data_IF_433524761351
#
_entry.id   IF_433524761351
#
_cell.length_a   1.000
_cell.length_b   1.000
_cell.length_c   1.000
_cell.angle_alpha   90.00
_cell.angle_beta   90.00
_cell.angle_gamma   90.00
#
_symmetry.space_group_name_H-M   'P 1'
#
loop_
_entity.id
_entity.type
_entity.pdbx_description
1 polymer ?
#
# COMPACT_ATOMS: atom_id res chain seq x y z
N UNK A 1 -18.11 24.11 25.19
CA UNK A 1 -18.96 23.75 23.75
C UNK A 1 -18.88 24.37 22.64
N UNK A 2 -17.70 23.96 21.45
CA UNK A 2 -17.55 24.66 20.43
C UNK A 2 -16.33 24.50 19.81
N UNK A 3 -15.06 23.61 19.98
CA UNK A 3 -14.24 23.71 19.22
C UNK A 3 -13.46 22.44 18.53
N UNK A 4 -14.50 21.65 18.25
CA UNK A 4 -14.26 20.49 18.00
C UNK A 4 -14.77 20.37 16.55
N UNK A 5 -15.79 21.18 16.52
CA UNK A 5 -16.29 21.47 14.31
C UNK A 5 -15.72 22.58 13.58
N UNK A 6 -15.36 22.57 13.66
CA UNK A 6 -13.60 23.61 12.68
C UNK A 6 -12.92 22.80 12.40
N UNK A 7 -12.38 21.74 12.66
CA UNK A 7 -10.97 20.79 11.99
C UNK A 7 -12.00 19.84 10.96
N UNK A 8 -13.17 19.87 11.30
CA UNK A 8 -13.89 18.81 10.62
C UNK A 8 -14.32 19.05 8.98
N UNK A 9 -14.28 20.45 8.96
CA UNK A 9 -14.60 21.44 7.55
C UNK A 9 -13.51 21.63 6.63
N UNK A 10 -12.46 21.82 7.43
CA UNK A 10 -11.07 22.22 5.96
C UNK A 10 -10.84 20.90 5.73
N UNK A 11 -11.28 20.02 6.38
CA UNK A 11 -10.40 18.81 6.12
C UNK A 11 -11.56 18.04 4.28
N UNK A 12 -12.62 18.58 4.55
CA UNK A 12 -13.24 18.13 3.47
C UNK A 12 -13.02 19.18 1.81
N UNK A 13 -12.99 20.59 2.40
CA UNK A 13 -12.69 21.87 1.47
C UNK A 13 -11.13 21.27 0.88
N UNK A 14 -10.08 21.05 1.77
CA UNK A 14 -8.59 20.64 1.09
C UNK A 14 -8.81 19.70 -0.13
N UNK A 15 -9.67 19.03 0.06
CA UNK A 15 -9.57 18.04 -1.41
C UNK A 15 -11.01 17.74 -1.98
N UNK A 16 -11.86 18.61 -1.93
CA UNK A 16 -12.59 19.08 -3.12
C UNK A 16 -11.74 19.70 -4.59
N UNK A 17 -10.69 20.52 -4.07
CA UNK A 17 -9.84 20.97 -5.74
C UNK A 17 -8.65 20.20 -5.88
N UNK A 18 -8.40 19.22 -5.43
CA UNK A 18 -6.95 17.97 -5.43
C UNK A 18 -7.61 16.86 -6.49
N UNK A 19 -6.75 17.29 -7.65
CA UNK A 19 -7.04 16.24 -8.36
C UNK A 19 -6.23 14.68 -8.42
N UNK A 20 -6.91 13.36 -8.70
CA UNK A 20 -6.26 12.34 -8.66
C UNK A 20 -4.54 12.67 -9.22
N UNK A 21 -4.49 13.55 -10.78
CA UNK A 21 -2.86 13.64 -10.53
C UNK A 21 -2.24 14.53 -9.85
N UNK A 22 -2.28 15.58 -9.09
CA UNK A 22 -1.57 16.48 -8.54
C UNK A 22 -1.39 15.69 -6.80
N UNK A 23 -2.42 14.92 -6.51
CA UNK A 23 -2.36 14.07 -5.11
C UNK A 23 -0.57 13.15 -5.40
N UNK A 24 -0.30 13.01 -4.01
CA UNK A 24 0.93 12.57 -3.59
C UNK A 24 0.12 11.38 -3.06
N UNK A 25 0.70 9.95 -3.37
CA UNK A 25 0.50 8.13 -3.25
C UNK A 25 1.92 7.94 -2.67
N UNK A 26 1.39 7.21 -1.62
CA UNK A 26 2.74 6.58 -1.37
C UNK A 26 2.57 4.97 -1.34
N UNK A 27 2.43 3.85 -2.62
CA UNK A 27 2.00 2.57 -2.84
C UNK A 27 3.06 1.76 -1.81
N UNK A 28 2.40 0.63 -1.15
CA UNK A 28 3.29 -0.21 -0.61
C UNK A 28 2.92 -1.06 -0.05
N UNK A 29 4.14 -2.03 -0.10
CA UNK A 29 3.87 -3.70 0.17
C UNK A 29 4.88 -4.05 1.39
N UNK A 30 4.41 -4.96 2.30
CA UNK A 30 5.09 -5.40 3.15
C UNK A 30 5.44 -7.21 3.08
N UNK A 31 6.48 -7.86 3.67
CA UNK A 31 6.85 -8.85 3.33
C UNK A 31 7.07 -9.48 5.29
N UNK A 32 6.58 -9.87 5.67
CA UNK A 32 6.50 -10.40 6.66
C UNK A 32 6.73 -11.84 6.92
N UNK A 33 6.74 -12.27 8.53
CA UNK A 33 7.36 -13.85 8.65
C UNK A 33 5.89 -14.73 8.89
N UNK A 34 4.56 -13.98 8.47
CA UNK A 34 3.82 -14.70 8.41
C UNK A 34 2.28 -13.53 8.15
N UNK A 35 1.17 -14.27 8.57
CA UNK A 35 0.08 -13.83 8.77
C UNK A 35 -0.99 -13.64 9.83
N UNK A 36 -0.41 -13.59 10.60
CA UNK A 36 -0.69 -13.53 12.42
C UNK A 36 -0.58 -12.11 12.95
N UNK A 37 -1.49 -11.34 12.94
CA UNK A 37 -1.18 -9.94 13.21
C UNK A 37 -0.44 -10.05 14.62
N UNK A 38 -0.67 -10.39 15.67
CA UNK A 38 -0.02 -10.48 17.33
C UNK A 38 1.06 -11.03 16.76
N UNK A 39 1.06 -12.02 16.67
CA UNK A 39 2.63 -13.04 16.34
C UNK A 39 3.78 -12.62 15.23
N UNK A 40 3.11 -12.79 14.39
CA UNK A 40 4.37 -12.21 13.38
C UNK A 40 4.72 -10.55 13.06
N UNK A 41 5.76 -10.57 12.24
CA UNK A 41 6.37 -9.33 12.29
C UNK A 41 7.07 -8.90 11.08
N UNK A 42 6.87 -7.57 10.93
CA UNK A 42 7.29 -7.03 9.44
C UNK A 42 9.05 -7.47 8.94
N UNK A 43 9.23 -7.97 7.91
CA UNK A 43 10.60 -8.24 7.51
C UNK A 43 11.21 -7.38 6.55
N UNK A 44 10.28 -6.71 5.98
CA UNK A 44 10.50 -5.80 4.68
C UNK A 44 9.59 -4.73 4.39
N UNK A 45 10.02 -3.49 4.54
CA UNK A 45 8.64 -2.38 3.72
C UNK A 45 9.51 -1.94 2.77
N UNK A 46 8.57 -2.24 1.47
CA UNK A 46 8.88 -1.82 0.54
C UNK A 46 7.89 -0.43 -0.02
N UNK A 47 8.32 0.89 -0.63
CA UNK A 47 7.08 1.97 -1.01
C UNK A 47 8.02 2.57 -2.04
N UNK A 48 7.14 3.47 -2.57
CA UNK A 48 7.48 4.31 -3.48
C UNK A 48 6.15 5.95 -4.13
N UNK A 49 6.22 6.39 -4.29
CA UNK A 49 5.29 7.47 -4.36
C UNK A 49 5.11 7.71 -5.94
N UNK A 50 4.12 7.72 -6.14
CA UNK A 50 2.94 7.58 -7.29
C UNK A 50 2.37 9.55 -7.29
N UNK A 51 2.69 10.06 -8.19
CA UNK A 51 2.20 11.26 -8.29
C UNK A 51 2.31 12.03 -9.59
N UNK A 52 1.35 12.59 -10.47
CA UNK A 52 1.31 13.10 -11.87
C UNK A 52 1.30 12.50 -12.62
N UNK A 53 0.56 11.01 -12.50
CA UNK A 53 0.05 9.72 -13.29
C UNK A 53 1.80 9.12 -13.59
N UNK A 54 2.82 9.22 -12.65
CA UNK A 54 4.60 8.78 -13.26
C UNK A 54 4.63 8.26 -11.45
N UNK A 55 5.52 6.90 -11.48
CA UNK A 55 6.25 6.60 -10.93
C UNK A 55 7.54 7.48 -10.05
N UNK A 56 7.72 8.46 -9.00
CA UNK A 56 9.24 8.69 -8.80
C UNK A 56 10.07 7.69 -8.91
N UNK A 57 11.24 7.19 -9.65
CA UNK A 57 11.99 6.39 -9.15
C UNK A 57 13.07 6.89 -7.97
N UNK A 58 13.11 7.86 -8.07
CA UNK A 58 13.98 8.82 -7.12
C UNK A 58 13.36 8.75 -5.48
N UNK A 59 12.21 8.49 -5.48
CA UNK A 59 11.09 8.47 -4.48
C UNK A 59 11.09 7.45 -3.94
N UNK A 60 11.95 5.85 -3.84
CA UNK A 60 11.68 4.78 -3.55
C UNK A 60 11.97 4.44 -2.21
N UNK A 61 11.43 3.45 -1.50
CA UNK A 61 11.70 3.08 0.15
C UNK A 61 11.75 1.67 -0.35
N UNK A 62 13.23 1.03 0.44
CA UNK A 62 12.86 -0.28 0.27
C UNK A 62 14.00 -0.66 1.91
N UNK A 63 13.30 -0.90 2.97
CA UNK A 63 13.85 -0.87 4.47
C UNK A 63 13.80 -2.62 4.73
N UNK A 64 14.88 -3.39 5.13
CA UNK A 64 14.78 -4.42 5.75
C UNK A 64 15.00 -4.40 7.18
N UNK A 65 14.37 -4.81 7.83
CA UNK A 65 14.22 -4.72 9.44
C UNK A 65 14.97 -6.16 9.79
N UNK A 66 15.75 -5.64 10.70
CA UNK A 66 16.20 -7.08 11.92
C UNK A 66 15.14 -7.07 12.82
N UNK A 67 14.68 -8.72 12.65
CA UNK A 67 13.68 -9.40 13.22
C UNK A 67 14.28 -10.93 14.19
N UNK A 68 14.21 -11.08 15.44
CA UNK A 68 14.20 -12.03 16.15
C UNK A 68 13.41 -13.53 15.59
N UNK A 69 12.64 -12.86 15.31
CA UNK A 69 11.19 -14.02 14.96
C UNK A 69 11.67 -14.41 13.65
N UNK A 70 11.95 -15.71 12.76
CA UNK A 70 12.49 -15.94 11.82
C UNK A 70 11.36 -17.34 11.57
N UNK A 71 10.16 -17.17 10.25
CA UNK A 71 9.87 -18.81 9.99
C UNK A 71 10.69 -19.07 8.08
N UNK A 72 11.31 -20.22 8.52
CA UNK A 72 12.07 -20.83 7.23
C UNK A 72 10.81 -20.72 6.08
N UNK A 73 9.58 -21.26 6.20
CA UNK A 73 8.49 -21.47 5.45
C UNK A 73 7.87 -20.42 4.09
N UNK A 74 7.98 -18.55 5.05
CA UNK A 74 7.85 -17.58 4.26
C UNK A 74 9.21 -17.38 3.51
N UNK A 75 10.67 -17.49 4.50
CA UNK A 75 11.39 -17.18 2.97
C UNK A 75 11.50 -18.06 2.14
N UNK A 76 10.86 -19.05 1.78
CA UNK A 76 10.81 -19.79 0.60
C UNK A 76 10.08 -18.60 -0.66
N UNK A 77 9.08 -18.14 0.07
CA UNK A 77 8.15 -17.21 -0.52
C UNK A 77 8.85 -15.75 -1.21
N UNK A 78 9.22 -15.06 -0.09
CA UNK A 78 9.97 -13.70 -0.26
C UNK A 78 11.96 -13.68 -0.05
N UNK A 79 11.69 -14.86 -0.29
CA UNK A 79 13.78 -14.62 -0.50
C UNK A 79 14.72 -14.00 0.58
N UNK A 80 13.94 -13.33 1.72
CA UNK A 80 14.71 -12.67 2.93
C UNK A 80 15.32 -13.76 3.95
N UNK A 81 16.38 -13.90 4.00
CA UNK A 81 16.85 -14.98 4.52
C UNK A 81 17.62 -13.85 5.86
N UNK A 82 17.33 -14.69 7.16
CA UNK A 82 18.14 -14.20 8.51
C UNK A 82 19.57 -13.94 8.40
N UNK A 83 20.41 -12.45 8.24
CA UNK A 83 21.83 -12.65 7.89
C UNK A 83 22.11 -12.18 9.23
N UNK A 84 22.83 -12.36 9.86
CA UNK A 84 23.52 -11.60 11.19
C UNK A 84 24.69 -10.88 10.84
N UNK A 85 25.23 -10.82 9.27
CA UNK A 85 26.21 -10.01 8.76
C UNK A 85 25.59 -8.60 8.63
N UNK A 86 24.80 -8.51 7.98
CA UNK A 86 24.11 -7.20 7.33
C UNK A 86 23.45 -6.45 8.36
N UNK A 87 23.64 -5.44 8.89
CA UNK A 87 23.50 -4.18 10.30
C UNK A 87 22.20 -3.72 9.64
N UNK A 88 20.97 -4.39 9.68
CA UNK A 88 19.43 -3.68 9.43
C UNK A 88 18.67 -2.67 10.58
N UNK A 89 18.71 -2.33 10.47
CA UNK A 89 17.37 -0.93 11.46
C UNK A 89 16.38 -2.10 12.12
N UNK A 90 16.43 -1.54 13.52
CA UNK A 90 15.59 -2.05 14.22
C UNK A 90 14.28 -1.48 13.99
N UNK A 91 12.73 -2.44 14.02
CA UNK A 91 11.45 -2.08 13.98
C UNK A 91 11.26 -0.79 14.05
N UNK A 92 11.73 -0.13 15.49
CA UNK A 92 11.68 1.26 15.92
C UNK A 92 11.81 2.42 14.34
N UNK A 93 13.63 1.94 14.17
CA UNK A 93 14.31 2.79 13.55
C UNK A 93 13.75 2.55 11.77
N UNK A 94 12.90 1.54 11.23
CA UNK A 94 12.67 1.24 10.29
C UNK A 94 11.35 2.21 10.22
N UNK A 95 10.02 2.01 10.72
CA UNK A 95 8.92 2.51 11.32
C UNK A 95 9.14 4.07 11.34
N UNK A 96 9.77 4.87 11.88
CA UNK A 96 10.53 6.42 11.88
C UNK A 96 11.21 6.54 10.55
N UNK A 97 11.76 6.19 9.61
CA UNK A 97 12.28 6.24 8.24
C UNK A 97 10.96 6.17 7.40
N UNK A 98 9.96 4.94 7.72
CA UNK A 98 8.64 4.87 6.77
C UNK A 98 7.89 5.76 6.92
N UNK A 99 7.46 6.27 8.11
CA UNK A 99 6.76 7.18 8.75
C UNK A 99 7.14 9.08 7.93
N UNK A 100 8.60 9.07 7.76
CA UNK A 100 9.19 10.36 7.49
C UNK A 100 8.97 9.98 5.68
N UNK A 101 8.90 9.34 5.06
CA UNK A 101 8.72 9.00 3.21
C UNK A 101 7.51 9.32 3.38
N UNK A 102 6.38 8.63 4.26
CA UNK A 102 4.82 8.82 3.84
C UNK A 102 3.95 10.01 3.86
N UNK A 103 4.83 10.80 5.28
CA UNK A 103 4.33 12.05 5.41
C UNK A 103 2.81 11.58 5.99
N UNK A 104 2.08 13.25 4.74
CA UNK A 104 0.31 13.14 4.89
C UNK A 104 0.00 12.30 3.79
N UNK A 105 0.63 11.74 2.72
CA UNK A 105 0.40 10.98 1.36
C UNK A 105 -0.82 10.22 2.03
N UNK A 106 -1.74 9.81 0.90
CA UNK A 106 -2.88 8.68 0.81
C UNK A 106 -2.11 7.38 0.32
N UNK A 107 -2.70 6.26 1.23
CA UNK A 107 -1.72 4.99 0.90
C UNK A 107 -2.27 4.05 -0.31
N UNK A 108 -1.83 3.06 -1.12
CA UNK A 108 -2.07 2.47 -2.07
C UNK A 108 -1.75 1.07 -1.56
N UNK A 109 -2.39 0.20 -1.66
CA UNK A 109 -1.39 -1.14 -1.52
C UNK A 109 -2.55 -2.33 -2.23
N UNK A 110 -2.27 -3.25 -2.16
CA UNK A 110 -3.10 -4.62 -2.51
C UNK A 110 -3.59 -5.45 -1.44
N UNK A 111 -4.70 -5.70 -1.19
CA UNK A 111 -5.46 -5.84 0.17
C UNK A 111 -5.10 -5.15 1.60
N UNK A 112 -5.06 -3.66 1.13
CA UNK A 112 -4.46 -2.74 1.78
C UNK A 112 -4.71 -3.14 3.42
N UNK A 113 -6.02 -3.84 3.48
CA UNK A 113 -5.83 -4.57 5.41
C UNK A 113 -5.11 -4.83 6.03
N UNK A 114 -4.42 -5.57 5.34
CA UNK A 114 -3.19 -6.36 5.83
C UNK A 114 -2.16 -5.46 6.00
N UNK A 115 -1.25 -5.04 5.24
CA UNK A 115 -0.02 -4.05 5.35
C UNK A 115 -0.47 -2.98 6.84
N UNK A 116 -1.50 -2.67 6.26
CA UNK A 116 -2.16 -0.94 7.21
C UNK A 116 -1.66 -1.43 8.66
N UNK A 117 -2.64 -3.54 8.89
CA UNK A 117 -2.83 -3.89 10.34
C UNK A 117 -0.93 -3.95 10.49
N UNK A 118 -0.30 -4.80 9.98
CA UNK A 118 0.94 -4.72 10.24
C UNK A 118 1.75 -4.14 10.67
N UNK A 119 1.45 -2.90 10.24
CA UNK A 119 1.86 -1.24 10.14
C UNK A 119 1.66 -1.18 11.59
N UNK A 120 0.56 -0.58 11.68
CA UNK A 120 -0.28 -0.49 13.35
C UNK A 120 0.19 -1.30 14.30
N UNK A 121 0.22 -2.56 14.07
CA UNK A 121 0.52 -3.46 15.42
C UNK A 121 1.89 -3.29 15.65
N UNK A 122 3.10 -3.07 14.24
CA UNK A 122 3.86 -2.60 14.83
C UNK A 122 4.67 -1.04 15.74
N UNK A 123 3.86 -0.44 15.03
CA UNK A 123 3.71 1.21 15.44
C UNK A 123 3.14 1.06 16.81
N UNK A 124 2.21 0.24 17.06
CA UNK A 124 1.49 -0.17 18.76
C UNK A 124 2.60 -0.83 20.05
N UNK A 125 3.58 -1.96 19.58
CA UNK A 125 4.64 -2.12 19.65
C UNK A 125 5.84 -1.14 20.46
N UNK A 126 6.09 -0.17 19.45
CA UNK A 126 6.74 0.51 19.29
C UNK A 126 6.37 1.82 20.50
N UNK A 127 5.08 2.25 20.82
CA UNK A 127 4.34 2.94 21.99
C UNK A 127 4.56 4.26 20.77
N UNK A 128 3.90 4.02 19.59
CA UNK A 128 3.60 4.87 18.32
C UNK A 128 2.43 5.58 17.94
N UNK A 129 1.96 6.53 17.72
CA UNK A 129 0.23 6.12 17.40
C UNK A 129 0.43 5.49 16.07
N UNK A 130 -1.02 5.17 15.53
CA UNK A 130 -1.71 4.69 14.40
C UNK A 130 -1.46 5.21 13.39
N UNK A 131 -1.37 4.65 11.94
CA UNK A 131 -1.92 5.44 11.09
C UNK A 131 -3.22 6.18 10.64
N UNK A 132 -3.33 6.91 10.36
CA UNK A 132 -4.58 7.97 9.98
C UNK A 132 -4.74 9.10 8.78
N UNK A 133 -3.45 7.84 8.04
CA UNK A 133 -3.91 8.31 6.26
C UNK A 133 -4.46 7.45 5.72
N UNK A 134 -5.64 8.20 4.83
CA UNK A 134 -6.41 7.62 3.96
C UNK A 134 -5.78 6.58 3.34
N UNK A 135 -6.27 5.39 3.13
CA UNK A 135 -5.84 4.36 2.26
C UNK A 135 -7.06 4.08 0.76
N UNK A 136 -6.56 3.76 0.17
CA UNK A 136 -6.68 2.85 -1.06
C UNK A 136 -6.67 1.17 -1.49
N UNK A 137 -7.34 0.69 -1.71
CA UNK A 137 -7.12 -0.83 -2.06
C UNK A 137 -7.38 -0.82 -3.48
N UNK A 138 -6.12 -2.11 -3.94
CA UNK A 138 -6.18 -1.74 -5.86
C UNK A 138 -7.18 -2.84 -6.15
N UNK A 139 -7.21 -4.00 -5.33
CA UNK A 139 -8.16 -5.30 -5.36
C UNK A 139 -10.15 -4.63 -5.52
N UNK A 140 -9.84 -3.83 -4.62
CA UNK A 140 -11.23 -3.00 -4.35
C UNK A 140 -11.66 -1.81 -5.76
N UNK A 141 -11.21 -1.38 -5.61
CA UNK A 141 -11.09 -0.78 -6.82
C UNK A 141 -11.06 -1.09 -8.00
N UNK A 142 -9.90 -2.44 -8.53
CA UNK A 142 -10.29 -3.23 -9.82
C UNK A 142 -11.64 -3.80 -10.15
N UNK A 143 -12.40 -4.01 -8.84
CA UNK A 143 -13.99 -4.67 -8.78
C UNK A 143 -14.98 -3.47 -8.97
N UNK A 144 -14.52 -2.19 -9.18
CA UNK A 144 -14.72 -1.17 -9.64
C UNK A 144 -15.01 -1.04 -11.75
N UNK A 145 -13.77 -1.64 -11.60
CA UNK A 145 -13.99 -1.46 -13.49
C UNK A 145 -14.50 -2.40 -14.34
N UNK A 146 -14.91 -3.50 -13.34
CA UNK A 146 -15.65 -4.60 -13.88
C UNK A 146 -17.28 -4.12 -14.34
N UNK A 147 -17.39 -4.66 -15.44
CA UNK A 147 -18.94 -4.48 -15.65
C UNK A 147 -19.81 -5.40 -14.81
N UNK A 148 -20.72 -5.13 -14.39
CA UNK A 148 -22.41 -5.95 -13.41
C UNK A 148 -22.95 -6.17 -14.61
N UNK A 149 -22.36 -7.91 -14.94
CA UNK A 149 -23.40 -8.81 -15.52
C UNK A 149 -23.88 -9.78 -14.80
N UNK A 150 -25.07 -10.16 -14.76
CA UNK A 150 -25.39 -11.88 -14.24
C UNK A 150 -24.55 -12.64 -14.96
N UNK A 151 -24.08 -12.88 -16.13
CA UNK A 151 -23.70 -13.48 -16.80
C UNK A 151 -22.14 -14.19 -16.76
N UNK A 152 -21.44 -13.05 -16.25
CA UNK A 152 -20.06 -13.69 -15.68
C UNK A 152 -20.05 -14.02 -13.91
N UNK A 153 -19.24 -15.01 -13.68
CA UNK A 153 -19.35 -15.08 -12.39
C UNK A 153 -17.49 -14.10 -11.70
N UNK A 154 -17.96 -13.78 -10.99
CA UNK A 154 -16.85 -12.68 -10.34
C UNK A 154 -16.25 -13.60 -8.92
N UNK A 155 -14.72 -13.34 -9.64
CA UNK A 155 -14.03 -13.66 -8.50
C UNK A 155 -14.78 -13.01 -6.95
N UNK A 156 -14.36 -13.48 -5.97
CA UNK A 156 -14.48 -12.16 -4.67
C UNK A 156 -13.33 -11.82 -4.00
N UNK A 157 -11.68 -12.61 -4.81
CA UNK A 157 -10.94 -12.10 -4.65
C UNK A 157 -10.40 -12.08 -5.78
N UNK A 158 -9.46 -10.88 -6.31
CA UNK A 158 -8.76 -10.96 -7.12
C UNK A 158 -6.95 -10.49 -6.65
N UNK A 159 -5.90 -11.85 -6.97
CA UNK A 159 -4.82 -11.30 -6.31
C UNK A 159 -3.85 -10.52 -7.43
N UNK A 160 -2.62 -10.21 -6.65
CA UNK A 160 -1.95 -9.15 -7.46
C UNK A 160 -1.12 -9.97 -8.45
N UNK A 161 -1.38 -11.28 -9.11
CA UNK A 161 -1.22 -11.85 -10.06
C UNK A 161 -2.24 -11.86 -10.85
N UNK A 162 -3.62 -11.67 -10.71
CA UNK A 162 -4.70 -11.88 -11.64
C UNK A 162 -4.57 -10.42 -11.97
N UNK A 163 -3.99 -9.57 -11.22
CA UNK A 163 -4.27 -7.81 -11.79
C UNK A 163 -2.95 -7.67 -12.76
N UNK A 164 -1.98 -8.42 -12.48
CA UNK A 164 -0.16 -8.18 -13.17
C UNK A 164 -0.74 -9.17 -14.30
N UNK A 165 -1.18 -10.01 -14.31
CA UNK A 165 -1.97 -10.84 -15.71
C UNK A 165 -3.10 -10.29 -16.58
N UNK A 166 -3.58 -10.03 -16.04
CA UNK A 166 -4.86 -8.58 -16.75
C UNK A 166 -4.18 -7.12 -17.21
N UNK A 167 -3.21 -6.93 -16.77
CA UNK A 167 -2.82 -5.65 -17.48
C UNK A 167 -1.53 -5.71 -18.07
N UNK A 168 -0.96 -7.02 -17.86
CA UNK A 168 0.05 -7.00 -18.59
C UNK A 168 1.30 -6.60 -18.13
N UNK A 169 1.59 -6.57 -16.72
CA UNK A 169 2.42 -6.14 -16.03
C UNK A 169 3.66 -7.21 -15.53
N UNK A 170 4.98 -6.97 -15.77
CA UNK A 170 5.83 -7.72 -15.54
C UNK A 170 5.79 -8.28 -14.03
N UNK A 171 6.60 -9.71 -13.53
CA UNK A 171 6.01 -10.64 -12.14
C UNK A 171 7.69 -10.60 -12.10
N UNK A 172 8.86 -9.97 -12.74
CA UNK A 172 10.12 -10.15 -12.36
C UNK A 172 10.25 -9.86 -11.02
N UNK A 173 9.90 -9.28 -10.80
CA UNK A 173 10.82 -9.12 -8.59
C UNK A 173 9.40 -8.98 -7.88
N UNK A 174 8.28 -9.90 -8.55
CA UNK A 174 7.55 -10.50 -7.27
C UNK A 174 7.80 -11.14 -6.33
N UNK A 175 7.06 -11.11 -5.18
CA UNK A 175 7.47 -11.37 -3.64
C UNK A 175 8.78 -10.85 -3.33
N UNK A 176 8.77 -9.19 -3.56
CA UNK A 176 9.87 -8.54 -2.78
C UNK A 176 9.15 -7.34 -2.90
N UNK A 177 8.89 -6.61 -1.31
CA UNK A 177 8.41 -5.73 -1.37
C UNK A 177 7.82 -4.59 -2.01
N UNK A 178 9.41 -4.38 -2.52
CA UNK A 178 9.46 -2.81 -3.83
C UNK A 178 8.71 -3.44 -4.76
N UNK A 179 9.03 -4.81 -5.48
CA UNK A 179 8.95 -4.89 -6.68
C UNK A 179 6.92 -5.42 -6.92
N UNK A 180 6.88 -6.01 -5.41
CA UNK A 180 5.26 -5.59 -5.04
C UNK A 180 4.69 -4.26 -5.06
N UNK A 181 4.53 -3.42 -4.70
CA UNK A 181 4.16 -1.62 -4.47
C UNK A 181 4.72 -1.29 -6.05
N UNK A 182 5.36 -1.86 -6.61
CA UNK A 182 5.55 -1.19 -8.43
C UNK A 182 4.49 -2.02 -8.81
N UNK A 183 4.73 -3.07 -9.06
CA UNK A 183 3.55 -3.88 -9.68
C UNK A 183 1.82 -3.11 -9.14
N UNK A 184 1.79 -3.08 -8.42
CA UNK A 184 0.17 -2.34 -7.44
C UNK A 184 0.50 -0.68 -7.72
N UNK A 185 1.23 -0.48 -7.93
CA UNK A 185 1.51 1.35 -8.89
C UNK A 185 0.91 1.21 -10.11
N UNK A 186 1.57 0.27 -10.96
CA UNK A 186 1.08 0.16 -12.25
C UNK A 186 -0.28 -0.56 -12.22
N UNK A 187 -0.81 -1.13 -11.65
CA UNK A 187 -2.02 -1.42 -11.92
C UNK A 187 -3.44 -0.47 -11.17
N UNK A 188 -2.67 0.60 -10.55
CA UNK A 188 -3.56 1.44 -9.51
C UNK A 188 -3.96 2.76 -11.10
N UNK A 189 -2.48 2.50 -11.92
CA UNK A 189 -2.86 3.65 -12.95
C UNK A 189 -3.30 3.38 -14.06
N UNK A 190 -3.30 2.01 -14.52
CA UNK A 190 -4.44 0.95 -15.29
C UNK A 190 -5.69 1.12 -15.48
N UNK A 191 -6.21 0.92 -13.44
CA UNK A 191 -7.57 0.75 -12.91
C UNK A 191 -7.80 2.55 -12.87
N UNK A 192 -7.09 3.23 -12.54
CA UNK A 192 -7.97 4.66 -13.05
C UNK A 192 -8.12 5.28 -14.16
N UNK A 193 -7.18 5.14 -14.95
CA UNK A 193 -7.47 4.88 -16.72
C UNK A 193 -8.76 4.51 -17.19
N UNK A 194 -9.21 2.93 -16.32
CA UNK A 194 -10.31 2.62 -16.90
C UNK A 194 -11.68 2.86 -16.45
N UNK A 195 -11.40 3.27 -15.20
CA UNK A 195 -12.51 4.26 -14.16
C UNK A 195 -12.82 5.55 -15.18
N UNK A 196 -12.19 6.32 -15.18
CA UNK A 196 -12.12 7.91 -15.94
C UNK A 196 -12.48 7.20 -17.29
N UNK A 197 -12.43 6.02 -18.23
CA UNK A 197 -12.87 5.81 -19.46
C UNK A 197 -14.32 5.45 -19.48
N UNK A 198 -14.70 5.49 -18.35
CA UNK A 198 -16.39 5.41 -17.79
C UNK A 198 -16.90 6.79 -17.52
N UNK A 199 -16.72 7.27 -17.02
CA UNK A 199 -17.02 8.98 -16.86
C UNK A 199 -15.65 9.40 -15.88
N UNK A 200 -15.69 10.32 -15.79
CA UNK A 200 -15.26 11.71 -14.99
C UNK A 200 -15.06 11.29 -13.54
N UNK A 201 -13.99 11.20 -12.81
CA UNK A 201 -14.05 10.86 -11.64
C UNK A 201 -13.12 11.64 -10.84
N UNK A 202 -13.75 11.66 -9.47
CA UNK A 202 -12.65 12.95 -8.60
C UNK A 202 -11.65 11.88 -7.59
N UNK A 203 -10.86 12.74 -6.95
CA UNK A 203 -10.41 11.63 -6.10
C UNK A 203 -11.21 11.34 -4.74
N UNK A 204 -12.17 12.19 -4.37
CA UNK A 204 -13.32 11.68 -3.55
C UNK A 204 -13.81 10.06 -3.70
N UNK A 205 -14.18 10.17 -5.06
CA UNK A 205 -15.14 8.75 -5.49
C UNK A 205 -13.76 7.53 -5.57
N UNK A 206 -12.56 7.97 -5.58
CA UNK A 206 -11.50 6.08 -5.36
C UNK A 206 -11.97 5.89 -3.74
N UNK A 207 -12.31 6.42 -3.07
CA UNK A 207 -12.83 6.21 -1.33
C UNK A 207 -14.19 5.56 -1.70
N UNK A 208 -15.13 5.80 -2.41
CA UNK A 208 -16.95 5.29 -2.35
C UNK A 208 -16.48 4.05 -2.97
#
# INVERSE_FOLDING_TARGET
MGLFNFWKKDDELFHENITIEETRFVVLDTETTGFDYENDRILCIGALVLQNNAISVQETLEIYLQQDHYDKSTAQIHGILRDFVLKRPSELEALQQFLTFLGDSIIIAHHTVFDITMINKALERNNLPQLTNKTLDTAYLYKKTLIKSHLFERKDHYTLDDLADKFDISKKDRHTALGDAYITAIAFLKIVKKLKEKKEISLNQLFK
#
